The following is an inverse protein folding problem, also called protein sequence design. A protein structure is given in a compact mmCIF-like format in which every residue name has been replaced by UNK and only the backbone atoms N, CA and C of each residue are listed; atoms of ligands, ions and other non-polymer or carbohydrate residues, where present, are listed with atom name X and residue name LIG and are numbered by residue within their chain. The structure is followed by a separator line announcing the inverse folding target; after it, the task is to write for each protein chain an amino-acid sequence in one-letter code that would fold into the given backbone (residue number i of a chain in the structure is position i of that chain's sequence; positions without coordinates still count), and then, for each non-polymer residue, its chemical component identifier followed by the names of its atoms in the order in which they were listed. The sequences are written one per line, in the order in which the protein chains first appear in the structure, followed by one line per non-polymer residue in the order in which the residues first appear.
data_IF_070499341565
#
_entry.id   IF_070499341565
#
_cell.length_a   1.000
_cell.length_b   1.000
_cell.length_c   1.000
_cell.angle_alpha   90.00
_cell.angle_beta   90.00
_cell.angle_gamma   90.00
#
_symmetry.space_group_name_H-M   'P 1'
#
loop_
_entity.id
_entity.type
_entity.pdbx_description
1 polymer ?
#
# COMPACT_ATOMS: atom_id res chain seq x y z
N UNK A 1 13.09 -27.72 3.39
CA UNK A 1 11.73 -27.47 4.26
C UNK A 1 12.60 -26.17 5.35
N UNK A 2 13.62 -25.98 5.74
CA UNK A 2 14.10 -25.07 6.77
C UNK A 2 13.84 -23.64 6.21
N UNK A 3 14.36 -23.24 4.84
CA UNK A 3 13.75 -22.42 4.39
C UNK A 3 12.51 -21.52 4.48
N UNK A 4 11.27 -22.35 4.56
CA UNK A 4 9.66 -21.89 4.47
C UNK A 4 9.52 -21.66 6.04
N UNK A 5 10.19 -22.41 7.35
CA UNK A 5 9.60 -21.74 8.15
C UNK A 5 10.81 -20.41 8.19
N UNK A 6 11.83 -20.42 8.27
CA UNK A 6 12.65 -18.88 8.29
C UNK A 6 11.78 -17.90 7.46
N UNK A 7 11.70 -18.10 6.20
CA UNK A 7 10.71 -17.08 5.25
C UNK A 7 9.23 -17.06 6.32
N UNK A 8 8.50 -17.24 6.49
CA UNK A 8 7.47 -17.44 7.44
C UNK A 8 7.68 -16.62 8.63
N UNK A 9 8.63 -17.15 9.28
CA UNK A 9 8.70 -16.08 10.50
C UNK A 9 9.14 -14.72 10.15
N UNK A 10 10.01 -14.47 9.22
CA UNK A 10 10.50 -13.29 8.79
C UNK A 10 8.90 -12.53 8.17
N UNK A 11 8.35 -13.12 7.18
CA UNK A 11 7.42 -12.69 6.89
C UNK A 11 6.19 -11.96 8.27
N UNK A 12 5.73 -12.50 9.02
CA UNK A 12 5.24 -12.85 10.10
C UNK A 12 5.86 -11.12 11.05
N UNK A 13 7.08 -11.30 11.35
CA UNK A 13 8.10 -10.43 11.77
C UNK A 13 8.23 -8.82 11.18
N UNK A 14 7.80 -9.31 9.20
CA UNK A 14 8.11 -7.81 8.87
C UNK A 14 6.27 -6.88 9.15
N UNK A 15 5.32 -8.30 8.71
CA UNK A 15 3.84 -7.90 8.68
C UNK A 15 3.53 -7.02 10.73
N UNK A 16 4.31 -7.82 11.60
CA UNK A 16 4.34 -7.32 13.00
C UNK A 16 4.80 -5.97 13.15
N UNK A 17 6.01 -5.62 12.55
CA UNK A 17 6.81 -4.41 12.44
C UNK A 17 6.00 -3.15 11.47
N UNK A 18 5.21 -3.72 11.18
CA UNK A 18 4.52 -3.06 9.93
C UNK A 18 3.34 -2.41 10.48
N UNK A 19 2.05 -3.23 11.26
CA UNK A 19 1.49 -2.92 12.34
C UNK A 19 1.54 -2.22 13.30
N UNK A 20 2.80 -2.08 13.96
CA UNK A 20 3.03 -1.81 14.79
C UNK A 20 3.23 -0.30 14.69
N UNK A 21 4.46 0.05 13.30
CA UNK A 21 4.09 1.17 12.94
C UNK A 21 2.92 1.98 12.06
N UNK A 22 1.86 1.46 12.28
CA UNK A 22 0.80 2.07 11.25
C UNK A 22 0.13 2.75 13.10
N UNK A 23 0.20 2.04 14.00
CA UNK A 23 -0.51 2.42 15.16
C UNK A 23 -0.05 3.42 16.17
N UNK A 24 1.76 3.43 15.67
CA UNK A 24 2.60 4.41 16.24
C UNK A 24 2.17 5.71 16.02
N UNK A 25 1.20 6.80 16.95
CA UNK A 25 1.22 8.35 17.21
C UNK A 25 2.50 8.87 16.52
N UNK A 26 2.21 9.24 15.19
CA UNK A 26 3.53 10.21 14.69
C UNK A 26 2.90 11.40 14.54
N UNK A 27 3.73 12.52 13.99
CA UNK A 27 3.78 14.04 13.24
C UNK A 27 3.53 13.39 11.94
N UNK A 28 2.68 14.41 11.76
CA UNK A 28 2.25 14.56 10.27
C UNK A 28 3.26 15.43 10.02
N UNK A 29 3.85 15.06 8.69
CA UNK A 29 5.27 15.99 8.44
C UNK A 29 4.65 17.12 7.09
N UNK A 30 5.08 18.03 7.34
CA UNK A 30 4.61 18.88 6.57
C UNK A 30 5.15 19.06 5.10
N UNK A 31 5.60 18.15 4.64
CA UNK A 31 6.28 17.42 3.51
C UNK A 31 5.60 16.87 3.04
N UNK A 32 5.13 16.84 1.81
CA UNK A 32 4.48 15.79 0.75
C UNK A 32 5.40 14.68 0.60
N UNK A 33 6.32 13.72 1.77
CA UNK A 33 7.10 12.86 1.01
C UNK A 33 6.16 12.13 -0.19
N UNK A 34 6.86 12.00 -1.53
CA UNK A 34 6.76 10.62 -2.29
C UNK A 34 7.61 9.79 -2.45
N UNK A 35 8.56 9.94 -2.10
CA UNK A 35 9.70 9.30 -2.78
C UNK A 35 9.57 7.69 -2.86
N UNK A 36 9.47 6.96 -1.57
CA UNK A 36 9.46 6.05 -1.26
C UNK A 36 8.24 5.06 -1.89
N UNK A 37 7.26 5.68 -2.46
CA UNK A 37 6.37 4.99 -3.44
C UNK A 37 6.62 5.18 -4.40
N UNK A 38 7.14 5.90 -5.09
CA UNK A 38 7.98 6.32 -6.15
C UNK A 38 8.60 5.38 -6.65
N UNK A 39 10.00 4.96 -5.34
CA UNK A 39 11.02 3.77 -6.10
C UNK A 39 10.24 2.55 -6.26
N UNK A 40 9.15 2.10 -5.24
CA UNK A 40 8.34 0.51 -5.36
C UNK A 40 7.90 0.97 -6.53
N UNK A 41 7.02 2.15 -7.10
CA UNK A 41 6.46 2.34 -8.74
C UNK A 41 7.42 1.72 -9.85
N UNK A 42 8.58 2.36 -9.86
CA UNK A 42 9.94 2.25 -10.71
C UNK A 42 10.58 0.70 -10.59
N UNK A 43 10.90 0.18 -9.67
CA UNK A 43 10.98 -0.93 -9.24
C UNK A 43 10.01 -2.02 -9.98
N UNK A 44 9.06 -1.88 -9.51
CA UNK A 44 7.43 -2.82 -9.86
C UNK A 44 7.55 -2.61 -11.64
N UNK A 45 7.81 -1.33 -12.23
CA UNK A 45 7.91 -1.62 -13.68
C UNK A 45 8.67 -2.13 -14.57
N UNK A 46 10.35 -2.15 -13.67
CA UNK A 46 10.75 -3.17 -14.21
C UNK A 46 11.09 -4.76 -13.87
N UNK A 47 10.54 -5.16 -13.05
CA UNK A 47 9.84 -6.63 -12.53
C UNK A 47 8.45 -6.93 -13.74
N UNK A 48 8.09 -5.84 -14.08
CA UNK A 48 6.42 -6.27 -15.13
C UNK A 48 6.88 -6.39 -16.17
N UNK A 49 8.20 -5.37 -16.81
CA UNK A 49 9.01 -5.38 -18.54
C UNK A 49 9.37 -7.11 -18.11
N UNK A 50 10.26 -7.36 -17.16
CA UNK A 50 10.78 -8.67 -17.75
C UNK A 50 9.37 -9.87 -17.38
N UNK A 51 8.09 -9.99 -17.15
CA UNK A 51 7.41 -10.97 -16.91
C UNK A 51 6.84 -10.57 -18.24
N UNK A 52 6.33 -9.55 -18.89
CA UNK A 52 6.52 -9.17 -20.16
C UNK A 52 6.95 -10.05 -21.33
N UNK A 53 7.77 -9.99 -20.87
CA UNK A 53 9.28 -10.65 -22.40
C UNK A 53 9.65 -12.16 -21.84
N UNK A 54 8.53 -12.75 -20.81
CA UNK A 54 8.83 -13.73 -20.36
C UNK A 54 7.37 -14.72 -20.97
N UNK A 55 6.34 -14.42 -20.46
CA UNK A 55 5.45 -14.71 -20.90
C UNK A 55 4.48 -13.76 -22.00
N UNK A 56 3.59 -14.87 -22.26
CA UNK A 56 2.24 -14.41 -23.30
C UNK A 56 1.28 -13.88 -22.38
N UNK A 57 1.16 -12.25 -22.67
CA UNK A 57 -0.26 -11.77 -22.07
C UNK A 57 -1.29 -12.36 -22.79
N UNK A 58 -2.58 -13.09 -21.73
CA UNK A 58 -4.02 -12.90 -22.37
C UNK A 58 -4.81 -11.54 -22.20
N UNK A 59 -5.63 -11.57 -22.52
CA UNK A 59 -6.61 -9.96 -22.80
C UNK A 59 -6.77 -10.19 -21.21
N UNK A 60 -7.18 -11.49 -20.72
CA UNK A 60 -7.84 -11.53 -19.26
C UNK A 60 -6.88 -11.12 -18.26
N UNK A 61 -5.32 -11.59 -18.50
CA UNK A 61 -4.73 -10.93 -17.40
C UNK A 61 -3.76 -9.81 -17.45
N UNK A 62 -4.33 -9.07 -18.60
CA UNK A 62 -4.00 -7.98 -18.86
C UNK A 62 -5.34 -6.82 -17.83
N UNK A 63 -6.48 -7.05 -18.38
CA UNK A 63 -7.63 -6.60 -17.56
C UNK A 63 -6.94 -6.62 -15.65
N UNK A 64 -6.99 -8.00 -15.38
CA UNK A 64 -6.85 -8.49 -14.21
C UNK A 64 -5.34 -7.38 -13.50
N UNK A 65 -4.61 -7.23 -13.84
CA UNK A 65 -2.94 -6.37 -13.42
C UNK A 65 -3.97 -5.10 -13.66
N UNK A 66 -4.55 -4.18 -14.70
CA UNK A 66 -5.57 -2.95 -14.73
C UNK A 66 -6.55 -2.77 -13.62
N UNK A 67 -7.30 -3.69 -13.41
CA UNK A 67 -8.00 -3.95 -11.94
C UNK A 67 -7.55 -3.99 -10.98
N UNK A 68 -6.49 -4.98 -10.75
CA UNK A 68 -6.14 -4.94 -9.07
C UNK A 68 -5.19 -3.58 -8.90
N UNK A 69 -4.37 -2.80 -10.01
CA UNK A 69 -3.30 -1.98 -9.49
C UNK A 69 -3.66 -0.34 -9.39
N UNK A 70 -5.16 -0.27 -10.13
CA UNK A 70 -5.92 0.93 -10.58
C UNK A 70 -7.35 1.25 -9.57
N UNK A 71 -7.81 0.03 -9.72
CA UNK A 71 -9.55 -0.06 -9.10
C UNK A 71 -9.13 -0.45 -7.51
N UNK A 72 -7.93 -1.52 -7.35
CA UNK A 72 -8.33 -1.90 -6.00
C UNK A 72 -7.30 -1.14 -5.11
N UNK A 73 -5.72 -1.60 -5.67
CA UNK A 73 -4.56 -0.44 -4.86
C UNK A 73 -5.09 1.23 -4.40
N UNK A 74 -5.79 1.90 -5.70
CA UNK A 74 -6.25 3.37 -5.21
C UNK A 74 -7.73 3.18 -4.26
N UNK A 75 -9.01 2.21 -4.48
CA UNK A 75 -9.73 2.37 -3.39
C UNK A 75 -9.04 1.90 -2.44
N UNK A 76 -8.48 0.88 -1.75
CA UNK A 76 -7.93 0.24 -0.38
C UNK A 76 -7.12 1.65 -0.21
N UNK A 77 -6.14 2.47 -0.50
CA UNK A 77 -5.44 2.97 0.02
C UNK A 77 -6.20 4.31 0.31
N UNK A 78 -7.32 5.08 -0.44
CA UNK A 78 -8.06 5.92 -0.53
C UNK A 78 -8.82 5.64 1.08
N UNK A 79 -9.35 4.61 1.05
CA UNK A 79 -10.43 4.05 2.14
C UNK A 79 -9.37 3.77 3.63
N UNK A 80 -8.42 3.47 3.47
CA UNK A 80 -7.42 3.13 4.45
C UNK A 80 -7.10 4.61 5.05
N UNK A 81 -6.77 5.60 4.11
CA UNK A 81 -6.52 7.24 4.58
C UNK A 81 -7.77 7.80 5.02
N UNK A 82 -8.84 7.38 5.01
CA UNK A 82 -10.08 7.86 5.66
C UNK A 82 -10.20 7.73 7.18
N UNK A 83 -9.11 6.01 7.46
CA UNK A 83 -9.30 5.53 8.59
C UNK A 83 -8.36 6.16 9.61
N UNK A 84 -7.64 6.65 9.02
CA UNK A 84 -6.26 7.67 9.87
C UNK A 84 -7.52 8.48 10.59
N UNK A 85 -6.96 8.80 11.90
CA UNK A 85 -7.22 9.27 13.28
C UNK A 85 -6.42 10.51 12.71
N UNK A 86 -6.98 11.75 12.63
CA UNK A 86 -5.79 13.12 12.63
C UNK A 86 -6.28 14.04 13.66
N UNK A 87 -5.50 14.75 14.59
CA UNK A 87 -5.78 15.80 15.40
C UNK A 87 -4.57 16.39 15.80
N UNK A 88 -5.04 17.54 16.51
CA UNK A 88 -3.74 18.45 17.21
C UNK A 88 -3.47 18.34 18.54
N UNK A 89 -2.10 18.40 18.94
CA UNK A 89 -2.24 18.54 20.13
C UNK A 89 -1.22 19.92 20.25
N UNK A 90 -1.36 21.21 20.57
CA UNK A 90 -0.78 21.97 20.66
C UNK A 90 -0.47 22.22 18.87
N UNK A 91 0.10 23.15 18.65
CA UNK A 91 0.99 23.32 17.42
C UNK A 91 1.00 22.16 16.37
N UNK A 92 0.91 20.96 17.12
CA UNK A 92 1.45 19.77 15.96
C UNK A 92 0.04 19.55 15.66
N UNK A 93 0.41 19.07 14.19
CA UNK A 93 -0.88 17.90 13.72
C UNK A 93 -0.59 16.39 13.98
N UNK A 94 -0.95 15.51 14.90
CA UNK A 94 -0.75 14.03 14.78
C UNK A 94 -1.91 13.48 13.64
N UNK A 95 -1.44 12.33 13.35
CA UNK A 95 -1.62 10.56 12.86
C UNK A 95 -1.90 10.10 13.76
N UNK A 96 -2.15 8.50 13.29
CA UNK A 96 -1.88 7.53 14.13
C UNK A 96 -3.09 6.54 12.49
N UNK A 97 -2.98 5.30 12.29
CA UNK A 97 -3.78 4.59 11.85
C UNK A 97 -4.57 3.32 13.49
N UNK A 98 -5.96 3.03 12.27
CA UNK A 98 -6.32 2.49 13.08
C UNK A 98 -6.36 0.75 13.28
N UNK A 99 -6.92 0.09 14.01
CA UNK A 99 -7.27 -1.28 13.92
C UNK A 99 -7.68 -1.35 12.25
N UNK A 100 -9.13 -0.34 12.35
CA UNK A 100 -9.50 -0.89 10.66
C UNK A 100 -8.55 -1.07 9.91
N UNK A 101 -7.64 0.30 9.69
CA UNK A 101 -6.38 0.60 8.92
C UNK A 101 -5.39 -0.85 8.71
N UNK A 102 -5.10 -1.27 9.44
CA UNK A 102 -4.49 -3.11 9.97
C UNK A 102 -5.36 -4.00 8.86
N UNK A 103 -6.85 -4.19 9.57
CA UNK A 103 -7.82 -5.17 8.63
C UNK A 103 -7.68 -4.56 7.43
N UNK A 104 -7.77 -3.64 6.85
CA UNK A 104 -8.13 -2.92 5.25
C UNK A 104 -6.31 -3.25 4.67
N UNK A 105 -5.55 -3.31 5.57
CA UNK A 105 -4.40 -3.49 4.69
C UNK A 105 -3.76 -5.22 4.41
N UNK A 106 -4.60 -5.92 5.22
CA UNK A 106 -4.42 -7.40 5.26
C UNK A 106 -5.34 -7.94 4.39
N UNK A 107 -6.75 -7.23 3.97
CA UNK A 107 -7.90 -7.80 3.26
C UNK A 107 -6.93 -7.56 1.73
N UNK A 108 -6.07 -5.83 1.95
CA UNK A 108 -6.04 -5.33 0.42
C UNK A 108 -4.80 -6.15 0.10
N UNK A 109 -4.55 -6.60 0.59
CA UNK A 109 -2.87 -7.50 0.28
C UNK A 109 -3.50 -9.15 -0.11
N UNK A 110 -4.50 -9.24 0.79
CA UNK A 110 -4.92 -11.05 0.46
C UNK A 110 -5.63 -11.15 -0.65
N UNK A 111 -6.76 -9.62 -1.36
CA UNK A 111 -7.06 -10.00 -2.59
C UNK A 111 -6.11 -9.86 -3.62
N UNK A 112 -5.02 -8.55 -3.51
CA UNK A 112 -4.16 -8.94 -4.72
C UNK A 112 -3.62 -9.89 -5.16
N UNK A 113 -3.29 -10.76 -3.70
CA UNK A 113 -2.70 -11.72 -4.04
C UNK A 113 -3.78 -13.15 -4.65
N UNK A 114 -4.77 -13.21 -4.25
CA UNK A 114 -5.81 -14.05 -4.67
C UNK A 114 -6.31 -13.50 -6.70
N UNK A 115 -6.21 -12.47 -6.42
CA UNK A 115 -5.94 -11.83 -8.24
C UNK A 115 -5.14 -12.52 -8.87
N UNK A 116 -3.88 -12.00 -8.68
CA UNK A 116 -2.66 -12.74 -8.92
C UNK A 116 -2.29 -14.24 -9.10
N UNK A 117 -3.11 -14.75 -8.38
CA UNK A 117 -2.94 -16.62 -8.37
C UNK A 117 -4.01 -16.89 -8.70
N UNK A 118 -5.20 -16.04 -9.32
CA UNK A 118 -5.78 -16.64 -10.59
C UNK A 118 -5.69 -16.43 -12.30
N UNK A 119 -4.69 -15.26 -11.72
CA UNK A 119 -4.64 -14.84 -13.39
C UNK A 119 -3.20 -15.08 -13.74
N UNK A 120 -2.07 -15.63 -13.00
CA UNK A 120 -1.37 -15.98 -12.75
C UNK A 120 0.06 -14.74 -13.12
N UNK A 121 -0.79 -13.90 -12.70
CA UNK A 121 0.21 -12.49 -12.79
C UNK A 121 1.03 -12.62 -11.63
N UNK A 122 2.57 -12.46 -12.05
CA UNK A 122 3.17 -13.07 -11.16
C UNK A 122 3.64 -11.97 -9.67
N UNK A 123 4.49 -12.25 -9.02
CA UNK A 123 4.77 -11.01 -8.15
C UNK A 123 5.31 -9.82 -9.08
N UNK A 124 5.74 -10.06 -9.84
CA UNK A 124 5.75 -8.48 -10.85
C UNK A 124 5.17 -7.57 -10.26
N UNK A 125 3.56 -7.82 -10.15
CA UNK A 125 2.42 -6.67 -9.91
C UNK A 125 2.73 -6.16 -8.64
N UNK A 126 3.60 -6.76 -7.62
CA UNK A 126 3.48 -6.54 -5.66
C UNK A 126 3.81 -5.02 -5.48
N UNK A 127 5.26 -4.69 -6.22
CA UNK A 127 5.49 -3.44 -5.90
C UNK A 127 4.90 -2.62 -6.34
N UNK A 128 4.73 -2.55 -7.46
CA UNK A 128 3.76 -1.90 -8.35
C UNK A 128 2.90 -1.17 -7.54
N UNK A 129 1.67 -2.00 -6.84
CA UNK A 129 0.20 -2.32 -5.90
C UNK A 129 0.59 -1.44 -4.96
N UNK A 130 1.89 -1.76 -4.37
CA UNK A 130 1.93 -1.22 -3.31
C UNK A 130 2.35 0.25 -2.90
N UNK A 131 3.21 0.80 -4.35
CA UNK A 131 3.46 1.53 -4.61
C UNK A 131 2.19 2.63 -4.78
N UNK A 132 1.45 1.93 -5.89
CA UNK A 132 0.15 3.21 -6.00
C UNK A 132 -0.54 3.65 -4.50
N UNK A 133 -0.86 2.00 -4.09
CA UNK A 133 -1.64 2.20 -2.82
C UNK A 133 -1.28 3.57 -1.60
N UNK A 134 0.35 3.39 -1.52
CA UNK A 134 1.00 4.19 -0.47
C UNK A 134 1.11 5.66 -1.02
N UNK A 135 0.65 5.50 -2.69
CA UNK A 135 0.80 7.22 -2.97
C UNK A 135 -0.17 7.85 -2.79
N UNK A 136 -1.66 6.88 -2.89
CA UNK A 136 -2.80 7.28 -2.86
C UNK A 136 -3.40 7.75 -1.35
N UNK A 137 -2.61 6.60 -0.21
CA UNK A 137 -2.92 6.66 1.00
C UNK A 137 -2.04 8.55 1.39
N UNK A 138 -1.23 8.53 1.16
CA UNK A 138 -0.04 9.60 0.99
C UNK A 138 -1.17 10.84 0.75
N UNK A 139 -1.42 10.97 -0.54
CA UNK A 139 -2.34 12.25 -0.74
C UNK A 139 -3.18 12.23 0.02
N UNK A 140 -4.31 11.74 0.15
CA UNK A 140 -5.52 11.81 0.93
C UNK A 140 -5.01 12.15 2.62
N UNK A 141 -4.43 11.38 2.70
CA UNK A 141 -4.10 12.18 3.86
C UNK A 141 -3.41 13.67 4.07
N UNK A 142 -2.70 13.78 3.32
CA UNK A 142 -2.23 15.39 2.93
C UNK A 142 -3.41 16.21 2.96
N UNK A 143 -4.17 16.08 2.15
CA UNK A 143 -4.75 16.84 1.56
C UNK A 143 -6.21 17.02 2.74
N UNK A 144 -6.82 16.35 3.73
CA UNK A 144 -7.52 15.83 4.72
C UNK A 144 -6.52 16.42 5.71
N UNK A 145 -5.24 16.55 5.52
CA UNK A 145 -4.87 17.15 6.93
C UNK A 145 -4.49 19.11 6.46
N UNK A 146 -4.66 19.31 5.64
CA UNK A 146 -4.55 20.82 5.38
C UNK A 146 -6.37 21.43 5.51
N UNK A 147 -7.10 20.27 5.04
CA UNK A 147 -8.58 20.81 5.84
C UNK A 147 -8.50 20.90 6.79
N UNK A 148 -8.26 20.53 7.83
CA UNK A 148 -8.01 20.58 9.23
C UNK A 148 -7.28 21.31 9.86
N UNK A 149 -6.81 21.77 9.50
CA UNK A 149 -5.37 23.18 9.64
C UNK A 149 -6.34 24.47 9.00
N UNK A 150 -7.36 24.97 8.16
CA UNK A 150 -8.41 25.78 7.86
C UNK A 150 -9.72 25.75 8.49
N UNK A 151 -9.99 24.97 9.55
CA UNK A 151 -11.15 25.21 10.53
C UNK A 151 -10.70 25.17 12.00
N UNK A 152 -9.13 25.40 11.74
CA UNK A 152 -8.73 25.32 13.36
C UNK A 152 -8.57 26.42 13.88
#
# INVERSE_FOLDING_TARGET
MSNYIGNLLIGLLVLFIIFYNQIRVRQVRNDMRLIFPIILIILGLSNLKNYFNTHTLTFMSLTSILISLFILAVAMGTLRAYTVKLWYKGSILFRQGTLLTIVLWIASSILHLMIDSIWHTSQATFLIYYGITLCSQRLVVYYRSKHIVSNA
#
